data_IF_013804377507
#
_entry.id   IF_013804377507
#
_cell.length_a   1.000
_cell.length_b   1.000
_cell.length_c   1.000
_cell.angle_alpha   90.00
_cell.angle_beta   90.00
_cell.angle_gamma   90.00
#
_symmetry.space_group_name_H-M   'P 1'
#
loop_
_entity.id
_entity.type
_entity.pdbx_description
1 polymer ?
#
# COMPACT_ATOMS: atom_id res chain seq x y z
N UNK A 1 11.72 -17.85 9.22
CA UNK A 1 12.08 -17.47 10.42
C UNK A 1 11.68 -16.19 10.56
N UNK A 2 10.35 -15.59 10.93
CA UNK A 2 9.91 -14.21 11.13
C UNK A 2 10.06 -13.48 11.88
N UNK A 3 9.98 -14.59 13.32
CA UNK A 3 10.62 -14.21 14.76
C UNK A 3 12.09 -14.09 14.64
N UNK A 4 12.74 -14.70 14.05
CA UNK A 4 14.26 -14.67 14.36
C UNK A 4 14.74 -13.52 13.51
N UNK A 5 14.17 -12.70 12.50
CA UNK A 5 14.73 -11.73 11.74
C UNK A 5 13.49 -10.07 12.65
N UNK A 6 12.34 -10.37 13.48
CA UNK A 6 11.84 -9.31 14.39
C UNK A 6 12.97 -9.28 15.32
N UNK A 7 13.57 -10.38 16.27
CA UNK A 7 13.89 -10.37 17.17
C UNK A 7 15.91 -9.63 17.13
N UNK A 8 16.00 -10.24 16.03
CA UNK A 8 17.43 -10.05 15.52
C UNK A 8 17.17 -8.24 15.27
N UNK A 9 16.67 -7.95 14.64
CA UNK A 9 16.05 -6.13 14.37
C UNK A 9 15.91 -5.93 16.06
N UNK A 10 15.18 -6.26 16.47
CA UNK A 10 15.15 -5.39 18.08
C UNK A 10 15.92 -5.72 18.78
N UNK A 11 17.27 -6.34 18.71
CA UNK A 11 18.56 -6.86 18.96
C UNK A 11 19.63 -6.25 18.93
N UNK A 12 19.68 -5.72 17.74
CA UNK A 12 20.10 -4.63 16.46
C UNK A 12 19.79 -3.49 17.05
N UNK A 13 18.79 -3.38 17.44
CA UNK A 13 18.22 -1.88 17.49
C UNK A 13 18.58 -1.03 19.25
N UNK A 14 18.04 -2.58 20.52
CA UNK A 14 18.12 -2.72 21.81
C UNK A 14 19.94 -2.59 22.41
N UNK A 15 19.98 -3.66 21.59
CA UNK A 15 21.59 -4.11 21.82
C UNK A 15 23.03 -3.16 21.35
N UNK A 16 23.18 -1.91 21.91
CA UNK A 16 24.42 -1.18 21.70
C UNK A 16 25.50 -1.56 22.24
N UNK A 17 25.98 -2.93 21.57
CA UNK A 17 27.00 -3.90 21.79
C UNK A 17 28.23 -4.12 20.27
N UNK A 18 27.75 -2.72 19.82
CA UNK A 18 29.65 -2.95 18.90
C UNK A 18 29.93 -1.81 19.05
N UNK A 19 30.60 -2.32 20.08
CA UNK A 19 31.94 -1.18 20.94
C UNK A 19 33.06 -1.29 19.92
N UNK A 20 33.21 0.08 19.30
CA UNK A 20 34.16 0.35 19.24
C UNK A 20 33.89 2.29 18.27
N UNK A 21 32.82 2.44 17.98
CA UNK A 21 32.28 3.14 16.94
C UNK A 21 31.15 3.85 17.12
N UNK A 22 31.02 4.33 18.70
CA UNK A 22 30.03 5.14 19.49
C UNK A 22 28.94 6.03 18.38
N UNK A 23 28.41 5.11 17.01
CA UNK A 23 27.51 5.83 16.40
C UNK A 23 26.22 5.45 17.05
N UNK A 24 25.69 6.29 18.02
CA UNK A 24 24.12 6.00 18.49
C UNK A 24 23.16 6.52 17.36
N UNK A 25 22.93 5.02 16.36
CA UNK A 25 22.14 5.13 15.01
C UNK A 25 20.88 5.74 15.59
N UNK A 26 20.35 5.59 16.54
CA UNK A 26 19.06 6.28 16.92
C UNK A 26 18.91 7.85 16.67
N UNK A 27 20.50 8.59 17.53
CA UNK A 27 20.11 9.98 17.12
C UNK A 27 20.71 10.64 15.79
N UNK A 28 21.50 9.14 14.78
CA UNK A 28 21.61 9.77 13.38
C UNK A 28 20.35 9.47 12.98
N UNK A 29 19.62 9.01 13.24
CA UNK A 29 18.22 8.63 12.23
C UNK A 29 17.77 9.55 12.72
N UNK A 30 17.68 10.38 13.89
CA UNK A 30 16.32 11.36 14.41
C UNK A 30 16.72 12.41 13.75
N UNK A 31 18.23 12.85 13.54
CA UNK A 31 18.92 13.71 13.16
C UNK A 31 18.58 14.24 11.56
N UNK A 32 18.69 12.98 11.04
CA UNK A 32 18.29 13.03 9.44
C UNK A 32 16.89 11.83 8.53
N UNK A 33 16.24 12.57 8.43
CA UNK A 33 14.38 12.13 8.27
C UNK A 33 14.53 11.06 6.73
N UNK A 34 15.65 12.15 6.20
CA UNK A 34 15.68 11.40 4.34
C UNK A 34 16.71 10.09 4.83
N UNK A 35 17.67 10.25 5.81
CA UNK A 35 17.89 8.56 5.97
C UNK A 35 17.23 7.72 6.56
N UNK A 36 16.48 8.14 7.39
CA UNK A 36 15.31 7.36 8.06
C UNK A 36 14.46 6.75 7.15
N UNK A 37 13.88 7.97 6.48
CA UNK A 37 13.04 6.88 5.17
C UNK A 37 13.77 6.08 4.33
N UNK A 38 14.89 6.52 3.63
CA UNK A 38 15.59 5.45 2.80
C UNK A 38 16.55 3.74 3.92
N UNK A 39 16.09 3.94 4.81
CA UNK A 39 16.53 2.70 5.54
C UNK A 39 15.10 2.37 5.75
N UNK A 40 14.17 2.85 5.97
CA UNK A 40 12.66 2.71 5.97
C UNK A 40 12.26 1.51 4.70
N UNK A 41 12.81 2.28 3.61
CA UNK A 41 12.57 1.82 2.84
C UNK A 41 12.94 0.16 2.02
N UNK A 42 14.48 0.34 2.28
CA UNK A 42 15.18 -0.43 2.00
C UNK A 42 14.98 -1.43 2.72
N UNK A 43 15.12 -1.64 4.20
CA UNK A 43 14.32 -2.27 4.97
C UNK A 43 13.02 -3.23 4.41
N UNK A 44 12.22 -2.46 4.50
CA UNK A 44 10.74 -2.52 3.92
C UNK A 44 10.58 -3.64 2.75
N UNK A 45 11.22 -3.12 1.59
CA UNK A 45 11.45 -3.97 0.59
C UNK A 45 12.29 -5.22 0.89
N UNK A 46 13.14 -5.60 1.17
CA UNK A 46 13.76 -6.68 1.75
C UNK A 46 13.06 -7.20 2.31
N UNK A 47 11.85 -6.51 3.30
CA UNK A 47 11.17 -7.93 3.75
C UNK A 47 9.98 -8.05 2.67
N UNK A 48 9.43 -7.16 2.10
CA UNK A 48 8.30 -7.44 1.33
C UNK A 48 8.40 -8.77 -0.07
N UNK A 49 10.16 -8.64 -0.14
CA UNK A 49 10.56 -10.01 -0.82
C UNK A 49 10.03 -11.37 -0.14
N UNK A 50 10.12 -11.60 1.18
CA UNK A 50 9.81 -12.73 1.47
C UNK A 50 8.45 -13.10 1.30
N UNK A 51 8.14 -14.71 0.93
CA UNK A 51 7.23 -15.64 0.51
C UNK A 51 7.38 -16.01 1.85
N UNK A 52 6.15 -16.09 2.65
CA UNK A 52 5.19 -16.56 3.12
C UNK A 52 4.54 -17.96 2.60
N UNK A 53 4.93 -19.13 2.63
CA UNK A 53 4.55 -20.03 1.27
C UNK A 53 4.27 -19.62 0.31
N UNK A 54 3.37 -20.17 -0.33
CA UNK A 54 3.06 -19.76 -2.10
C UNK A 54 3.16 -17.97 -2.08
N UNK A 55 2.68 -17.42 -0.96
CA UNK A 55 2.01 -16.13 -1.01
C UNK A 55 3.22 -15.07 -0.91
N UNK A 56 4.17 -14.11 -1.35
CA UNK A 56 4.69 -13.34 -1.46
C UNK A 56 3.97 -11.65 -0.56
N UNK A 57 4.64 -11.43 0.91
CA UNK A 57 4.26 -10.36 1.02
C UNK A 57 4.02 -9.47 0.55
N UNK A 58 5.10 -8.88 -0.54
CA UNK A 58 4.63 -7.69 -0.86
C UNK A 58 5.43 -6.30 -0.88
N UNK A 59 5.48 -5.42 -1.39
CA UNK A 59 6.18 -4.39 -0.94
C UNK A 59 5.75 -3.50 -0.21
N UNK A 60 4.42 -3.01 -0.09
CA UNK A 60 3.74 -2.16 0.59
C UNK A 60 4.05 -2.60 1.82
N UNK A 61 3.20 -4.21 2.34
CA UNK A 61 3.02 -4.79 3.74
C UNK A 61 4.78 -4.95 4.36
N UNK A 62 5.75 -4.89 3.86
CA UNK A 62 7.10 -4.87 4.21
C UNK A 62 7.28 -3.55 4.47
N UNK A 63 7.59 -2.46 3.89
CA UNK A 63 7.28 -1.05 4.06
C UNK A 63 6.31 -0.51 5.71
N UNK A 64 5.01 -1.14 5.72
CA UNK A 64 4.50 -0.59 6.47
C UNK A 64 4.70 -1.38 7.94
N UNK A 65 5.36 -2.71 8.07
CA UNK A 65 5.77 -3.64 8.89
C UNK A 65 6.82 -2.72 9.55
N UNK A 66 8.51 -2.64 8.53
CA UNK A 66 9.22 -1.77 9.01
C UNK A 66 8.94 -0.36 9.68
N UNK A 67 8.41 0.27 8.86
CA UNK A 67 7.51 2.03 9.21
C UNK A 67 7.09 1.60 11.04
N UNK A 68 5.71 0.52 11.00
CA UNK A 68 5.66 0.03 12.29
C UNK A 68 6.95 0.20 13.95
N UNK A 69 7.35 -0.61 13.05
CA UNK A 69 8.11 -1.32 14.53
C UNK A 69 9.58 -0.09 14.68
N UNK A 70 9.65 1.03 13.61
CA UNK A 70 10.78 2.05 14.02
C UNK A 70 9.61 3.12 14.00
N UNK A 71 8.82 3.32 14.15
CA UNK A 71 7.85 4.26 14.44
C UNK A 71 7.70 3.77 15.99
N UNK A 72 7.33 2.66 16.39
CA UNK A 72 7.57 2.53 18.31
C UNK A 72 8.88 3.48 18.96
N UNK A 73 9.65 3.89 18.44
CA UNK A 73 11.09 4.80 18.75
C UNK A 73 11.26 6.23 18.33
N UNK A 74 9.56 7.24 18.28
CA UNK A 74 8.71 8.24 18.34
C UNK A 74 9.93 9.06 17.28
N UNK A 75 10.23 8.08 15.96
CA UNK A 75 10.49 8.59 14.76
C UNK A 75 9.43 9.53 14.10
N UNK A 76 10.01 11.32 13.99
CA UNK A 76 9.54 11.94 13.30
C UNK A 76 9.68 12.19 11.77
N UNK A 77 8.73 11.82 11.04
CA UNK A 77 9.08 12.43 9.42
C UNK A 77 8.45 13.91 9.39
N UNK A 78 8.97 14.22 8.70
CA UNK A 78 8.71 15.75 8.07
C UNK A 78 7.59 15.87 7.17
N UNK A 79 6.81 16.96 7.71
CA UNK A 79 5.58 17.09 6.60
C UNK A 79 5.62 17.08 5.43
N UNK A 80 6.56 17.89 4.77
CA UNK A 80 7.41 17.87 3.78
C UNK A 80 7.21 16.52 2.62
N UNK A 81 8.24 16.17 3.34
CA UNK A 81 8.10 14.86 2.57
C UNK A 81 6.69 14.08 2.61
N UNK A 82 6.34 14.38 3.58
CA UNK A 82 4.75 12.89 3.57
C UNK A 82 3.90 13.58 2.52
N UNK A 83 3.76 14.89 2.24
CA UNK A 83 2.97 15.80 1.38
C UNK A 83 3.29 14.93 0.22
N UNK A 84 4.91 15.12 -0.17
CA UNK A 84 5.93 14.86 -1.63
C UNK A 84 5.15 13.67 -1.82
N UNK A 85 5.65 12.66 -0.56
CA UNK A 85 5.18 11.21 -0.94
C UNK A 85 3.77 10.96 -1.28
N UNK A 86 2.65 11.59 -1.24
CA UNK A 86 1.09 11.50 -1.48
C UNK A 86 1.23 12.19 -2.41
N UNK A 87 1.75 13.16 -3.13
CA UNK A 87 1.67 14.03 -3.86
C UNK A 87 2.27 12.92 -5.32
N UNK A 88 3.33 12.29 -5.29
CA UNK A 88 4.04 11.61 -5.98
C UNK A 88 3.15 9.91 -6.29
N UNK A 89 2.43 9.51 -5.08
CA UNK A 89 1.47 8.53 -5.13
C UNK A 89 0.35 8.73 -6.03
N UNK A 90 -0.29 9.60 -5.62
CA UNK A 90 -1.70 10.14 -6.15
C UNK A 90 -1.02 10.37 -8.27
N UNK A 91 0.13 11.23 -8.54
CA UNK A 91 0.36 11.06 -9.27
C UNK A 91 0.65 9.62 -10.48
N UNK A 92 1.07 8.86 -9.72
CA UNK A 92 1.44 7.27 -9.95
C UNK A 92 0.49 6.69 -10.31
N UNK A 93 -0.56 6.92 -9.41
CA UNK A 93 -2.08 6.27 -9.72
C UNK A 93 -2.64 6.78 -10.65
N UNK A 94 -2.83 8.12 -10.57
CA UNK A 94 -3.29 8.46 -11.97
C UNK A 94 -2.78 8.10 -13.19
N UNK A 95 -1.35 8.49 -13.57
CA UNK A 95 -0.44 8.10 -14.74
C UNK A 95 -0.92 6.37 -15.29
N UNK A 96 -0.84 5.47 -14.24
CA UNK A 96 -1.32 3.54 -14.16
C UNK A 96 -2.77 3.93 -14.77
N UNK A 97 -3.42 4.35 -13.99
CA UNK A 97 -5.30 4.27 -14.53
C UNK A 97 -5.70 5.16 -15.62
N UNK A 98 -4.76 6.21 -15.91
CA UNK A 98 -5.26 7.26 -17.04
C UNK A 98 -5.53 6.81 -18.17
N UNK A 99 -5.01 6.14 -18.76
CA UNK A 99 -5.10 5.91 -20.36
C UNK A 99 -6.46 4.92 -20.61
N UNK A 100 -6.65 3.92 -19.56
CA UNK A 100 -7.61 3.48 -19.68
C UNK A 100 -8.88 3.36 -19.07
N UNK A 101 -8.70 4.76 -18.38
CA UNK A 101 -10.16 5.02 -17.50
C UNK A 101 -11.06 5.54 -18.05
N UNK A 102 -10.97 6.07 -19.01
CA UNK A 102 -12.48 6.75 -19.90
C UNK A 102 -12.92 5.66 -20.69
N UNK A 103 -12.05 4.61 -21.34
CA UNK A 103 -12.51 3.76 -22.01
C UNK A 103 -13.31 2.35 -21.59
N UNK A 104 -12.71 2.22 -20.10
CA UNK A 104 -13.38 1.69 -19.16
C UNK A 104 -15.11 2.15 -18.69
N UNK A 105 -14.89 3.37 -18.09
CA UNK A 105 -15.58 4.01 -18.11
C UNK A 105 -16.57 4.22 -18.83
N UNK A 106 -16.95 4.81 -19.87
CA UNK A 106 -18.26 5.08 -20.72
C UNK A 106 -18.70 3.70 -21.50
N UNK A 107 -17.68 2.38 -20.79
CA UNK A 107 -18.46 1.25 -21.74
C UNK A 107 -19.23 0.62 -20.71
N UNK A 108 -18.47 0.55 -19.39
CA UNK A 108 -19.19 -0.57 -17.92
C UNK A 108 -19.03 0.21 -16.78
N UNK A 109 -18.71 1.76 -16.94
CA UNK A 109 -18.57 2.32 -15.77
C UNK A 109 -20.15 2.39 -14.59
N UNK A 110 -21.00 2.39 -15.20
CA UNK A 110 -22.03 2.60 -14.71
C UNK A 110 -22.11 1.16 -13.95
N UNK A 111 -22.31 -0.32 -14.17
CA UNK A 111 -22.07 -1.02 -12.86
C UNK A 111 -20.99 -1.19 -12.13
N UNK A 112 -19.87 -1.01 -12.36
CA UNK A 112 -18.57 -0.27 -11.53
C UNK A 112 -18.79 0.86 -10.80
N UNK A 113 -19.49 1.68 -11.02
CA UNK A 113 -19.93 2.29 -10.02
C UNK A 113 -20.82 2.17 -8.86
N UNK A 114 -21.93 1.28 -9.63
CA UNK A 114 -22.90 0.88 -8.29
C UNK A 114 -22.28 0.11 -7.82
N UNK A 115 -21.54 -0.89 -8.02
CA UNK A 115 -20.68 -1.99 -6.94
C UNK A 115 -19.52 -0.83 -5.65
N UNK A 116 -18.91 -0.14 -6.30
CA UNK A 116 -18.17 0.97 -5.47
C UNK A 116 -18.60 1.72 -4.79
N UNK A 117 -19.77 1.71 -4.86
CA UNK A 117 -21.08 2.91 -4.62
C UNK A 117 -21.03 1.80 -2.97
N UNK A 118 -21.86 0.80 -3.56
CA UNK A 118 -22.39 -0.47 -2.46
C UNK A 118 -21.26 -1.09 -1.78
N UNK A 119 -20.43 -0.97 -2.09
CA UNK A 119 -19.10 -1.38 -1.40
C UNK A 119 -18.60 0.02 -0.06
N UNK A 120 -18.04 0.70 -0.71
CA UNK A 120 -18.10 2.21 0.12
C UNK A 120 -19.24 2.27 1.16
N UNK A 121 -19.93 2.49 0.20
CA UNK A 121 -21.21 2.75 1.68
C UNK A 121 -21.67 1.78 2.44
N UNK A 122 -21.75 0.36 2.10
CA UNK A 122 -21.90 -0.52 3.80
C UNK A 122 -20.30 -0.56 4.27
N UNK A 123 -19.40 -0.57 3.56
CA UNK A 123 -17.99 -0.23 4.58
C UNK A 123 -18.20 0.72 5.76
N UNK A 124 -18.40 2.20 5.28
CA UNK A 124 -18.90 3.12 6.11
C UNK A 124 -19.57 3.38 7.54
N UNK A 125 -20.87 2.62 6.95
CA UNK A 125 -21.81 1.88 7.64
C UNK A 125 -21.36 1.21 8.53
N UNK A 126 -20.65 0.05 8.33
CA UNK A 126 -20.32 -0.83 8.81
C UNK A 126 -19.21 -0.10 10.14
N UNK A 127 -18.30 0.80 9.59
CA UNK A 127 -17.19 1.00 10.20
C UNK A 127 -17.82 2.29 11.73
N UNK A 128 -18.57 3.13 11.16
CA UNK A 128 -19.11 4.05 11.94
C UNK A 128 -20.50 3.37 13.02
N UNK A 129 -21.20 2.40 12.50
CA UNK A 129 -21.79 1.57 13.57
C UNK A 129 -20.90 0.49 14.47
N UNK A 130 -19.74 -0.05 14.07
CA UNK A 130 -18.87 -0.23 15.23
C UNK A 130 -18.08 0.48 15.91
N UNK A 131 -17.69 1.48 15.66
CA UNK A 131 -17.01 2.80 16.14
C UNK A 131 -18.06 3.35 16.98
N UNK A 132 -19.54 3.63 16.71
CA UNK A 132 -20.25 3.87 18.10
C UNK A 132 -20.72 2.49 19.09
N UNK A 133 -20.54 1.23 18.56
CA UNK A 133 -21.15 0.18 19.48
C UNK A 133 -20.06 0.24 20.36
N UNK A 134 -18.69 0.26 19.77
CA UNK A 134 -17.14 0.47 20.44
C UNK A 134 -16.67 1.32 21.37
N UNK A 135 -18.00 2.93 21.56
CA UNK A 135 -17.00 3.42 21.96
C UNK A 135 -16.06 4.07 21.08
N UNK A 136 -15.44 3.71 19.83
CA UNK A 136 -14.01 4.36 19.10
C UNK A 136 -14.44 5.74 18.96
N UNK A 137 -13.01 6.38 18.52
CA UNK A 137 -13.11 7.55 18.74
C UNK A 137 -12.91 7.96 16.93
N UNK A 138 -13.30 9.01 16.33
CA UNK A 138 -13.30 8.98 14.91
C UNK A 138 -12.00 8.97 14.54
N UNK A 139 -10.68 8.77 14.62
CA UNK A 139 -9.40 8.39 14.19
C UNK A 139 -9.07 7.08 14.12
N UNK A 140 -9.65 6.70 15.03
CA UNK A 140 -9.42 5.25 15.39
C UNK A 140 -10.18 4.43 14.18
N UNK A 141 -11.91 4.69 13.94
CA UNK A 141 -12.91 4.35 13.33
C UNK A 141 -12.48 4.66 11.63
N UNK A 142 -12.08 6.13 11.38
CA UNK A 142 -11.66 5.99 10.32
C UNK A 142 -10.23 5.79 10.15
N UNK A 143 -9.18 5.42 10.86
CA UNK A 143 -8.30 4.50 10.30
C UNK A 143 -8.60 2.87 10.48
N UNK A 144 -9.48 2.35 10.49
CA UNK A 144 -9.89 0.69 10.27
C UNK A 144 -10.91 0.69 8.87
N UNK A 145 -11.61 2.13 8.76
CA UNK A 145 -12.03 1.92 7.70
C UNK A 145 -11.03 2.14 6.39
N UNK A 146 -10.15 3.00 6.88
CA UNK A 146 -8.99 3.04 5.73
C UNK A 146 -8.52 1.68 5.02
N UNK A 147 -7.74 1.33 6.29
CA UNK A 147 -6.89 -0.21 6.22
C UNK A 147 -7.64 -1.02 5.97
N UNK A 148 -9.10 -1.90 6.26
CA UNK A 148 -9.88 -2.67 5.77
C UNK A 148 -10.24 -2.62 4.19
N UNK A 149 -9.96 -1.08 3.52
CA UNK A 149 -10.35 -0.66 2.64
C UNK A 149 -9.05 -0.60 1.77
N UNK A 150 -8.22 -1.19 2.38
CA UNK A 150 -6.33 -1.44 1.51
C UNK A 150 -6.36 0.70 0.91
N UNK A 151 -7.13 1.20 1.59
CA UNK A 151 -7.16 2.58 0.95
C UNK A 151 -6.32 3.89 1.16
N UNK A 152 -4.64 4.12 0.93
CA UNK A 152 -4.16 5.02 1.69
C UNK A 152 -4.73 6.67 1.07
N UNK A 153 -5.52 6.25 0.37
CA UNK A 153 -5.77 8.05 0.08
C UNK A 153 -7.24 8.43 1.14
N UNK A 154 -7.73 7.46 1.51
CA UNK A 154 -8.88 7.69 2.47
C UNK A 154 -7.77 8.11 3.74
N UNK A 155 -6.80 7.14 4.22
CA UNK A 155 -5.72 7.12 5.44
C UNK A 155 -5.66 8.91 5.41
N UNK A 156 -5.02 9.62 4.27
CA UNK A 156 -4.65 10.68 3.72
C UNK A 156 -5.36 11.66 4.21
N UNK A 157 -6.61 11.60 3.14
CA UNK A 157 -7.75 12.45 3.71
C UNK A 157 -8.50 12.79 4.67
N UNK A 158 -8.37 11.31 5.41
CA UNK A 158 -8.52 11.13 7.23
C UNK A 158 -7.86 12.54 8.11
N UNK A 159 -6.79 12.04 7.51
CA UNK A 159 -5.75 12.81 8.44
C UNK A 159 -5.73 14.48 8.05
N UNK A 160 -5.87 14.42 7.05
CA UNK A 160 -5.95 16.46 6.70
C UNK A 160 -7.22 16.68 7.35
N UNK A 161 -8.46 16.02 7.13
CA UNK A 161 -9.82 16.05 8.04
C UNK A 161 -9.18 16.77 9.85
N UNK A 162 -8.56 15.58 10.00
CA UNK A 162 -8.66 15.78 11.47
C UNK A 162 -8.01 17.35 11.95
N UNK A 163 -6.66 17.76 11.18
CA UNK A 163 -6.03 18.62 11.28
C UNK A 163 -7.11 19.55 11.45
N UNK A 164 -7.69 20.03 10.13
CA UNK A 164 -8.28 20.86 9.70
C UNK A 164 -9.77 20.92 10.75
N UNK A 165 -10.34 19.91 11.16
CA UNK A 165 -11.14 19.91 12.17
C UNK A 165 -10.94 20.09 13.94
N UNK A 166 -9.65 19.68 14.37
CA UNK A 166 -9.46 19.45 15.45
C UNK A 166 -8.10 20.45 15.74
N UNK A 167 -8.63 21.39 16.75
CA UNK A 167 -7.92 22.69 16.91
C UNK A 167 -7.28 22.39 17.77
N UNK A 168 -7.15 21.20 19.25
CA UNK A 168 -6.40 20.93 20.28
C UNK A 168 -5.58 20.34 20.08
N UNK A 169 -3.89 20.72 20.10
CA UNK A 169 -3.06 20.12 19.35
C UNK A 169 -2.51 18.50 20.37
N UNK A 170 -2.81 18.57 21.24
CA UNK A 170 -2.71 17.27 22.17
C UNK A 170 -3.83 16.16 21.67
N UNK A 171 -4.94 16.54 21.36
CA UNK A 171 -6.44 15.87 20.82
C UNK A 171 -5.80 15.42 19.48
N UNK A 172 -5.66 16.32 18.58
CA UNK A 172 -5.32 16.14 17.10
C UNK A 172 -4.29 14.94 17.33
N UNK A 173 -3.34 15.09 17.74
CA UNK A 173 -2.16 14.30 18.09
C UNK A 173 -2.33 12.71 18.22
N UNK A 174 -3.23 13.13 19.29
CA UNK A 174 -3.98 11.82 19.75
C UNK A 174 -5.15 10.88 18.77
N UNK A 175 -5.69 11.54 17.89
CA UNK A 175 -6.57 11.08 17.07
C UNK A 175 -5.68 10.55 15.61
N UNK A 176 -4.34 10.98 15.57
CA UNK A 176 -3.59 10.87 14.32
C UNK A 176 -3.25 9.65 14.88
N UNK A 177 -2.60 9.44 15.86
CA UNK A 177 -1.79 8.55 16.11
C UNK A 177 -3.02 6.89 16.41
N UNK A 178 -4.14 7.06 16.37
CA UNK A 178 -5.00 6.11 16.50
C UNK A 178 -5.68 6.32 14.85
N UNK A 179 -5.66 6.82 14.53
CA UNK A 179 -6.23 7.03 12.67
C UNK A 179 -4.97 5.73 11.96
N UNK A 180 -3.80 6.29 12.86
CA UNK A 180 -2.20 5.24 12.29
C UNK A 180 -2.62 4.24 12.53
N UNK A 181 -2.73 3.70 14.13
CA UNK A 181 -3.08 2.49 14.70
C UNK A 181 -3.98 1.66 13.92
N UNK A 182 -5.48 2.42 13.67
CA UNK A 182 -6.88 1.27 12.79
C UNK A 182 -6.38 0.88 11.79
N UNK A 183 -5.79 2.00 10.70
CA UNK A 183 -5.41 1.55 9.56
C UNK A 183 -4.04 0.28 9.64
N UNK A 184 -2.93 0.29 10.35
CA UNK A 184 -2.01 -0.87 10.23
C UNK A 184 -2.84 -2.11 10.76
N UNK A 185 -3.60 -1.93 11.42
CA UNK A 185 -3.75 -3.49 12.23
C UNK A 185 -5.19 -3.73 11.05
N UNK A 186 -5.90 -3.12 9.95
CA UNK A 186 -6.94 -3.46 9.75
C UNK A 186 -6.31 -3.94 7.91
N UNK A 187 -5.22 -2.83 7.78
CA UNK A 187 -4.75 -3.15 6.24
C UNK A 187 -4.00 -4.33 6.43
N UNK A 188 -3.45 -4.78 7.07
CA UNK A 188 -2.60 -6.61 7.45
C UNK A 188 -4.15 -7.67 7.06
N UNK A 189 -5.12 -7.21 7.63
CA UNK A 189 -6.37 -7.78 8.20
C UNK A 189 -7.10 -7.86 6.63
N UNK A 190 -7.14 -6.54 5.81
CA UNK A 190 -7.52 -6.46 4.80
C UNK A 190 -6.88 -7.16 3.46
N UNK A 191 -5.64 -6.91 3.61
CA UNK A 191 -5.23 -7.59 2.28
C UNK A 191 -5.20 -9.31 2.26
N UNK A 192 -4.79 -9.76 3.62
CA UNK A 192 -5.02 -11.21 3.70
C UNK A 192 -6.49 -11.67 2.95
N UNK A 193 -7.55 -11.09 3.97
CA UNK A 193 -8.86 -11.27 3.02
C UNK A 193 -9.35 -11.15 2.02
N UNK A 194 -8.53 -10.10 1.20
CA UNK A 194 -8.65 -10.08 -0.67
C UNK A 194 -8.06 -10.75 -0.94
N UNK A 195 -7.04 -11.59 -0.33
CA UNK A 195 -5.84 -12.39 -0.83
C UNK A 195 -6.96 -13.95 -1.08
N UNK A 196 -7.71 -13.92 -0.01
CA UNK A 196 -8.73 -15.58 0.70
C UNK A 196 -9.57 -14.92 -0.40
N UNK A 197 -10.29 -13.98 -0.69
CA UNK A 197 -11.56 -13.68 -1.61
C UNK A 197 -11.27 -13.78 -2.80
N UNK A 198 -10.56 -13.59 -3.27
CA UNK A 198 -9.88 -13.46 -4.62
C UNK A 198 -9.61 -14.97 -5.35
N UNK A 199 -9.48 -16.12 -4.10
CA UNK A 199 -8.71 -17.17 -4.26
C UNK A 199 -9.58 -18.25 -4.14
N UNK A 200 -10.45 -17.76 -3.50
CA UNK A 200 -11.43 -18.78 -2.60
C UNK A 200 -12.54 -18.74 -3.18
N UNK A 201 -13.41 -17.42 -3.61
CA UNK A 201 -14.49 -17.27 -4.18
C UNK A 201 -15.00 -17.72 -5.11
N UNK A 202 -14.33 -17.29 -6.25
CA UNK A 202 -14.32 -18.48 -7.53
C UNK A 202 -14.74 -19.73 -7.43
N UNK A 203 -13.61 -20.55 -6.52
CA UNK A 203 -13.64 -21.96 -5.95
C UNK A 203 -15.15 -22.36 -5.45
N UNK A 204 -15.80 -21.21 -4.57
CA UNK A 204 -16.55 -21.41 -4.34
C UNK A 204 -18.03 -21.10 -5.16
N UNK A 205 -18.02 -20.61 -5.79
CA UNK A 205 -19.22 -20.42 -6.82
C UNK A 205 -18.97 -21.57 -8.07
N UNK A 206 -18.00 -22.53 -8.33
CA UNK A 206 -18.00 -23.02 -9.15
C UNK A 206 -17.17 -22.48 -10.76
N UNK A 207 -16.91 -21.89 -10.30
CA UNK A 207 -16.36 -20.83 -11.62
C UNK A 207 -14.73 -21.04 -12.05
N UNK A 208 -14.57 -21.62 -13.09
CA UNK A 208 -13.04 -21.74 -13.63
C UNK A 208 -12.84 -20.25 -13.91
N UNK A 209 -11.93 -19.48 -13.57
CA UNK A 209 -11.76 -18.52 -14.13
C UNK A 209 -10.90 -18.41 -15.34
N UNK A 210 -9.85 -19.20 -15.46
CA UNK A 210 -9.27 -19.14 -16.83
C UNK A 210 -10.54 -19.57 -18.02
N UNK A 211 -11.60 -20.52 -17.85
CA UNK A 211 -12.67 -20.03 -18.77
C UNK A 211 -13.57 -18.93 -18.68
N UNK A 212 -13.64 -18.26 -17.63
CA UNK A 212 -14.56 -16.84 -17.62
C UNK A 212 -13.63 -16.19 -18.64
N UNK A 213 -12.41 -15.59 -18.02
CA UNK A 213 -11.62 -14.45 -18.58
C UNK A 213 -11.12 -15.02 -20.03
N UNK A 214 -11.37 -16.32 -20.89
CA UNK A 214 -11.42 -16.58 -22.27
C UNK A 214 -12.86 -15.72 -23.15
N UNK A 215 -13.70 -16.39 -21.89
CA UNK A 215 -14.83 -15.87 -22.51
C UNK A 215 -15.26 -13.98 -22.35
N UNK A 216 -14.78 -13.93 -21.49
CA UNK A 216 -14.88 -12.44 -21.49
C UNK A 216 -13.73 -11.72 -22.65
N UNK A 217 -12.72 -12.47 -22.87
CA UNK A 217 -11.81 -12.10 -23.81
C UNK A 217 -12.21 -11.94 -25.54
N UNK A 218 -13.32 -13.08 -25.50
CA UNK A 218 -13.65 -13.08 -26.43
C UNK A 218 -14.44 -12.17 -27.15
N UNK A 219 -15.63 -12.13 -26.13
CA UNK A 219 -16.62 -11.46 -26.02
C UNK A 219 -16.41 -9.28 -26.21
N UNK A 220 -14.99 -9.35 -25.92
CA UNK A 220 -14.38 -8.16 -25.75
C UNK A 220 -13.81 -8.08 -27.06
N UNK A 221 -13.46 -8.58 -28.03
CA UNK A 221 -12.58 -8.69 -28.87
C UNK A 221 -11.30 -8.75 -28.99
N UNK A 222 -10.78 -9.10 -27.72
CA UNK A 222 -9.15 -9.05 -27.01
C UNK A 222 -8.82 -10.79 -27.39
N UNK A 223 -8.53 -10.81 -28.74
CA UNK A 223 -8.11 -12.16 -29.31
C UNK A 223 -6.62 -12.16 -28.27
N UNK A 224 -6.64 -13.05 -27.94
CA UNK A 224 -5.57 -13.57 -27.27
C UNK A 224 -3.92 -13.97 -28.04
N UNK A 225 -4.55 -14.36 -29.53
CA UNK A 225 -3.63 -14.27 -30.39
C UNK A 225 -3.24 -13.35 -30.72
N UNK A 226 -3.48 -11.94 -30.68
CA UNK A 226 -3.05 -10.56 -31.23
C UNK A 226 -2.21 -9.63 -29.95
N UNK A 227 -2.49 -10.18 -28.65
CA UNK A 227 -2.09 -9.41 -27.54
C UNK A 227 -0.49 -10.56 -26.98
N UNK A 228 -0.65 -11.79 -27.34
CA UNK A 228 1.47 -12.41 -27.44
C UNK A 228 2.33 -11.34 -28.72
N UNK A 229 1.55 -10.55 -29.24
CA UNK A 229 2.85 -9.94 -29.85
C UNK A 229 2.25 -8.40 -29.03
N UNK A 230 2.46 -8.56 -27.84
CA UNK A 230 2.66 -7.54 -27.22
C UNK A 230 4.63 -6.93 -27.67
N UNK A 231 4.64 -6.10 -28.22
CA UNK A 231 5.78 -5.40 -29.22
C UNK A 231 6.87 -5.09 -27.62
N UNK A 232 7.38 -6.58 -27.34
CA UNK A 232 8.65 -6.15 -26.39
C UNK A 232 9.69 -5.46 -26.97
N UNK A 233 9.98 -4.39 -26.50
CA UNK A 233 11.26 -3.64 -27.67
C UNK A 233 11.98 -4.52 -27.74
N UNK A 234 12.33 -4.91 -29.22
CA UNK A 234 13.53 -5.73 -29.42
C UNK A 234 14.50 -5.13 -29.45
N UNK A 235 15.52 -5.31 -28.45
CA UNK A 235 16.74 -4.52 -28.57
C UNK A 235 17.29 -4.93 -29.98
N UNK A 236 17.40 -4.36 -31.09
CA UNK A 236 18.06 -4.48 -32.27
C UNK A 236 19.68 -3.84 -32.49
N UNK A 237 20.77 -4.48 -32.41
CA UNK A 237 22.15 -4.31 -32.48
C UNK A 237 22.10 -4.12 -34.02
N UNK A 238 21.81 -2.75 -34.63
CA UNK A 238 22.59 -2.52 -36.14
C UNK A 238 23.92 -2.83 -35.63
N UNK A 239 24.70 -3.00 -36.87
CA UNK A 239 26.33 -2.91 -37.19
C UNK A 239 26.25 -1.80 -38.35
N UNK A 240 26.55 -0.41 -37.68
CA UNK A 240 27.21 0.90 -38.43
C UNK A 240 28.19 0.01 -39.22
N UNK A 241 27.89 0.42 -41.04
CA UNK A 241 28.71 0.31 -41.50
C UNK A 241 30.26 1.37 -41.95
N UNK A 242 31.03 0.96 -42.26
CA UNK A 242 32.19 1.99 -42.07
C UNK A 242 32.21 3.36 -43.47
N UNK A 243 31.22 3.65 -44.08
CA UNK A 243 30.50 3.83 -44.92
C UNK A 243 29.75 5.46 -44.32
N UNK A 244 28.89 5.07 -43.24
CA UNK A 244 28.24 6.00 -42.61
C UNK A 244 28.87 6.94 -41.17
N UNK A 245 30.24 6.68 -41.07
CA UNK A 245 30.99 7.77 -40.02
C UNK A 245 31.75 8.73 -40.79
N UNK A 246 31.46 9.36 -41.90
CA UNK A 246 31.74 10.24 -42.63
C UNK A 246 31.33 11.61 -42.35
#
# INVERSE_FOLDING_TARGET
>A
NLSLIVIYIKHLLVNNKLSSVNINVASLLNGNYILLLFVVLALGLCLGKLRLGSVQLGNSIGVLVVSLLLGQQHFAINTEALNLGFMLFIFCVGVEAGPNFFSIFFRDGKNYLMLALVMVGSAMVIAIGLGKLFHWDIGLTAGMLAGSMTSTPVLVGAGDTLRNTIVNGPALLAAQDHLSLGYALTYLIGLVSLIFGARYLPKLQHQDLSTSAQQIARERGLDTDSQRKVYLPVIRAYRVGPELVA
#
